data_IF_154511787541
#
_entry.id   IF_154511787541
#
_cell.length_a   1.000
_cell.length_b   1.000
_cell.length_c   1.000
_cell.angle_alpha   90.00
_cell.angle_beta   90.00
_cell.angle_gamma   90.00
#
_symmetry.space_group_name_H-M   'P 1'
#
loop_
_entity.id
_entity.type
_entity.pdbx_description
1 polymer ?
#
# COMPACT_ATOMS: atom_id res chain seq x y z
N UNK A 1 -16.95 -27.25 -1.88
CA UNK A 1 -17.70 -26.67 -2.79
C UNK A 1 -17.19 -27.48 -4.29
N UNK A 2 -18.40 -28.48 -4.51
CA UNK A 2 -17.74 -28.75 -6.37
C UNK A 2 -18.04 -27.52 -7.36
N UNK A 3 -16.59 -27.17 -7.73
CA UNK A 3 -16.41 -26.11 -8.73
C UNK A 3 -17.00 -26.69 -10.08
N UNK A 4 -17.38 -25.97 -11.24
CA UNK A 4 -17.70 -26.33 -12.62
C UNK A 4 -16.44 -27.27 -12.89
N UNK A 5 -16.55 -27.96 -13.77
CA UNK A 5 -15.10 -29.01 -14.40
C UNK A 5 -14.51 -28.08 -15.29
N UNK A 6 -14.35 -26.83 -15.60
CA UNK A 6 -13.64 -26.40 -16.16
C UNK A 6 -12.83 -25.14 -15.11
N UNK A 7 -13.70 -24.77 -14.29
CA UNK A 7 -12.74 -24.21 -13.02
C UNK A 7 -11.53 -24.88 -12.57
N UNK A 8 -12.21 -26.65 -12.03
CA UNK A 8 -11.16 -27.43 -11.58
C UNK A 8 -10.15 -27.84 -12.52
N UNK A 9 -9.96 -27.66 -13.65
CA UNK A 9 -8.98 -27.49 -14.58
C UNK A 9 -8.03 -26.43 -14.58
N UNK A 10 -8.67 -25.85 -14.16
CA UNK A 10 -7.51 -23.73 -13.91
C UNK A 10 -7.21 -24.10 -12.49
N UNK A 11 -8.20 -24.81 -11.90
CA UNK A 11 -7.21 -24.75 -10.37
C UNK A 11 -6.16 -25.81 -10.13
N UNK A 12 -5.78 -26.84 -10.80
CA UNK A 12 -4.91 -27.45 -11.44
C UNK A 12 -3.68 -26.87 -11.84
N UNK A 13 -4.26 -26.37 -12.96
CA UNK A 13 -3.12 -25.56 -13.38
C UNK A 13 -2.25 -23.73 -13.44
N UNK A 14 -3.09 -23.29 -13.30
CA UNK A 14 -3.27 -21.98 -12.49
C UNK A 14 -3.87 -21.59 -11.42
N UNK A 15 -3.66 -22.46 -9.80
CA UNK A 15 -4.33 -21.80 -9.09
C UNK A 15 -4.24 -20.33 -8.42
N UNK A 16 -3.38 -19.53 -8.40
CA UNK A 16 -3.28 -18.44 -8.01
C UNK A 16 -4.00 -17.55 -8.90
N UNK A 17 -3.90 -17.75 -9.44
CA UNK A 17 -5.25 -16.82 -11.19
C UNK A 17 -6.16 -16.50 -10.61
N UNK A 18 -6.51 -17.79 -10.37
CA UNK A 18 -7.91 -18.57 -10.31
C UNK A 18 -8.71 -18.37 -8.74
N UNK A 19 -7.62 -17.92 -7.80
CA UNK A 19 -7.20 -17.41 -6.40
C UNK A 19 -7.75 -16.05 -7.00
N UNK A 20 -7.22 -15.54 -7.16
CA UNK A 20 -7.14 -14.05 -7.23
C UNK A 20 -8.56 -13.54 -8.13
N UNK A 21 -8.55 -14.29 -9.47
CA UNK A 21 -10.01 -13.77 -9.72
C UNK A 21 -11.31 -13.92 -9.39
N UNK A 22 -11.71 -15.43 -8.32
CA UNK A 22 -12.10 -15.48 -7.28
C UNK A 22 -12.45 -14.28 -6.39
N UNK A 23 -11.56 -13.60 -5.69
CA UNK A 23 -11.50 -12.71 -4.75
C UNK A 23 -11.66 -11.55 -5.66
N UNK A 24 -11.50 -11.47 -6.41
CA UNK A 24 -11.57 -10.04 -6.98
C UNK A 24 -13.27 -9.85 -7.54
N UNK A 25 -13.74 -10.70 -8.18
CA UNK A 25 -15.27 -11.15 -8.01
C UNK A 25 -16.29 -10.96 -7.05
N UNK A 26 -15.72 -11.76 -5.95
CA UNK A 26 -16.61 -11.40 -4.83
C UNK A 26 -16.55 -10.29 -4.32
N UNK A 27 -14.99 -9.54 -4.29
CA UNK A 27 -14.83 -8.01 -3.37
C UNK A 27 -15.38 -6.90 -4.46
N UNK A 28 -14.90 -7.28 -5.63
CA UNK A 28 -15.15 -6.10 -6.50
C UNK A 28 -16.30 -6.44 -7.42
N UNK A 29 -17.44 -6.57 -7.33
CA UNK A 29 -18.48 -6.37 -8.43
C UNK A 29 -19.07 -4.92 -9.69
N UNK A 30 -19.56 -5.07 -10.47
CA UNK A 30 -19.83 -3.82 -10.93
C UNK A 30 -20.93 -3.03 -10.37
N UNK A 31 -21.55 -3.43 -9.68
CA UNK A 31 -22.60 -3.01 -9.04
C UNK A 31 -21.82 -2.12 -7.70
N UNK A 32 -21.16 -2.66 -6.70
CA UNK A 32 -20.43 -2.71 -5.63
C UNK A 32 -19.34 -1.52 -6.16
N UNK A 33 -18.49 -1.37 -7.12
CA UNK A 33 -17.69 -0.66 -8.01
C UNK A 33 -18.77 1.12 -8.24
N UNK A 34 -19.74 0.31 -8.67
CA UNK A 34 -20.22 1.78 -9.41
C UNK A 34 -21.24 2.04 -8.16
N UNK A 35 -21.86 1.57 -7.04
CA UNK A 35 -21.74 2.07 -6.02
C UNK A 35 -20.98 3.03 -5.34
N UNK A 36 -19.87 2.41 -5.11
CA UNK A 36 -19.15 3.11 -4.39
C UNK A 36 -18.78 4.61 -5.21
N UNK A 37 -18.41 4.40 -6.42
CA UNK A 37 -18.54 6.07 -7.29
C UNK A 37 -19.35 6.84 -6.85
N UNK A 38 -20.65 6.02 -7.43
CA UNK A 38 -21.80 7.20 -6.88
C UNK A 38 -22.21 7.62 -5.72
N UNK A 39 -21.53 7.19 -4.65
CA UNK A 39 -21.66 7.57 -3.54
C UNK A 39 -20.56 8.84 -2.80
N UNK A 40 -19.37 8.81 -3.75
CA UNK A 40 -18.16 9.53 -3.65
C UNK A 40 -18.04 10.68 -4.83
N UNK A 41 -18.27 10.17 -5.68
CA UNK A 41 -17.55 10.79 -6.63
C UNK A 41 -18.81 12.32 -6.68
N UNK A 42 -18.10 13.69 -7.18
CA UNK A 42 -18.83 14.88 -7.06
C UNK A 42 -19.37 15.42 -8.91
N UNK A 43 -18.37 14.85 -9.93
CA UNK A 43 -18.80 14.72 -10.94
C UNK A 43 -19.29 13.18 -11.65
N UNK A 44 -20.47 12.64 -11.70
CA UNK A 44 -21.01 11.56 -12.04
C UNK A 44 -21.31 11.94 -13.68
N UNK A 45 -20.51 11.51 -14.40
CA UNK A 45 -20.20 11.44 -16.00
C UNK A 45 -20.45 9.79 -16.47
N UNK A 46 -21.48 8.95 -15.95
CA UNK A 46 -21.40 7.56 -16.72
C UNK A 46 -22.49 7.11 -17.67
N UNK A 47 -22.23 7.74 -18.40
CA UNK A 47 -23.35 7.28 -19.90
C UNK A 47 -23.23 5.76 -20.09
N UNK A 48 -21.77 5.61 -21.00
CA UNK A 48 -21.23 4.27 -21.70
C UNK A 48 -20.21 3.94 -20.36
N UNK A 49 -19.43 4.55 -20.21
CA UNK A 49 -17.82 4.20 -19.29
C UNK A 49 -18.28 4.09 -18.08
N UNK A 50 -18.99 2.84 -17.44
CA UNK A 50 -18.94 2.92 -16.08
C UNK A 50 -17.63 2.94 -14.81
N UNK A 51 -17.57 2.93 -13.69
CA UNK A 51 -16.39 2.92 -13.36
C UNK A 51 -15.91 1.64 -13.07
N UNK A 52 -16.68 0.52 -13.04
CA UNK A 52 -16.25 -0.97 -12.87
C UNK A 52 -15.56 -0.96 -14.20
N UNK A 53 -15.81 -1.03 -15.40
CA UNK A 53 -15.49 -0.88 -16.82
C UNK A 53 -13.81 -0.18 -17.09
N UNK A 54 -13.75 1.13 -15.99
CA UNK A 54 -11.98 1.64 -15.82
C UNK A 54 -11.83 1.22 -14.98
N UNK A 55 -12.30 0.32 -13.86
CA UNK A 55 -11.38 -0.34 -13.05
C UNK A 55 -11.30 -1.99 -13.58
N UNK A 56 -11.80 -1.78 -14.67
CA UNK A 56 -11.14 -3.64 -15.32
C UNK A 56 -10.42 -3.86 -15.92
N UNK A 57 -10.52 -2.19 -17.00
CA UNK A 57 -9.44 -2.17 -17.77
C UNK A 57 -8.02 -1.72 -17.39
N UNK A 58 -7.75 -0.77 -16.05
CA UNK A 58 -6.47 -0.81 -15.42
C UNK A 58 -6.17 -1.61 -14.58
N UNK A 59 -6.90 -2.44 -14.02
CA UNK A 59 -6.27 -4.24 -13.61
C UNK A 59 -5.84 -4.72 -14.32
N UNK A 60 -6.28 -4.81 -15.63
CA UNK A 60 -5.37 -5.39 -16.70
C UNK A 60 -3.68 -5.09 -16.78
N UNK A 61 -3.63 -3.85 -16.90
CA UNK A 61 -2.70 -3.28 -16.88
C UNK A 61 -1.41 -3.23 -15.86
N UNK A 62 -2.35 -3.18 -14.44
CA UNK A 62 -1.70 -2.77 -13.43
C UNK A 62 -1.08 -4.86 -12.81
N UNK A 63 -2.10 -5.71 -13.49
CA UNK A 63 -1.41 -6.81 -13.39
C UNK A 63 -0.63 -7.39 -14.63
N UNK A 64 -0.13 -6.74 -15.27
CA UNK A 64 0.84 -6.73 -16.79
C UNK A 64 0.01 -8.25 -17.31
N UNK A 65 -1.55 -8.16 -17.18
CA UNK A 65 -2.11 -9.33 -18.39
C UNK A 65 -2.00 -8.24 -19.81
N UNK A 66 -2.12 -6.97 -19.80
CA UNK A 66 -1.73 -5.89 -20.95
C UNK A 66 -0.97 -5.26 -20.67
N UNK A 67 -0.38 -4.98 -21.66
CA UNK A 67 1.42 -3.91 -21.12
C UNK A 67 1.04 -2.26 -21.57
N UNK A 68 -0.40 -1.97 -21.91
CA UNK A 68 -0.91 -0.92 -21.84
C UNK A 68 -2.67 -0.63 -21.73
N UNK A 69 -3.08 0.73 -21.04
CA UNK A 69 -3.85 0.74 -21.65
C UNK A 69 -4.37 1.20 -22.48
N UNK A 70 -3.96 1.06 -23.75
CA UNK A 70 -4.64 1.42 -25.36
C UNK A 70 -4.87 -0.25 -25.75
N UNK A 71 -3.62 -1.19 -25.48
CA UNK A 71 -3.65 -2.73 -25.36
C UNK A 71 -4.86 -3.12 -24.71
N UNK A 72 -4.88 -2.60 -23.11
CA UNK A 72 -6.32 -2.99 -22.48
C UNK A 72 -8.01 -2.69 -23.11
N UNK A 73 -7.70 -1.75 -23.61
CA UNK A 73 -8.61 -1.45 -25.02
C UNK A 73 -9.04 -2.10 -25.80
N UNK A 74 -8.16 -2.65 -26.28
CA UNK A 74 -8.48 -3.03 -27.70
C UNK A 74 -8.85 -4.73 -27.68
N UNK A 75 -7.71 -5.22 -26.58
CA UNK A 75 -8.08 -6.58 -26.36
C UNK A 75 -9.11 -7.04 -25.01
N UNK A 76 -9.90 -6.40 -24.46
CA UNK A 76 -10.20 -6.59 -23.61
C UNK A 76 -12.01 -6.41 -24.06
N UNK A 77 -12.58 -6.29 -22.81
CA UNK A 77 -14.54 -6.26 -23.16
C UNK A 77 -14.84 -4.79 -24.04
N UNK A 78 -15.36 -5.34 -25.20
CA UNK A 78 -16.23 -4.34 -26.19
C UNK A 78 -16.50 -3.09 -25.40
N UNK A 79 -16.13 -1.98 -25.15
CA UNK A 79 -16.12 -0.66 -24.55
C UNK A 79 -16.59 0.34 -25.85
N UNK A 80 -17.97 0.54 -25.71
CA UNK A 80 -19.08 1.19 -26.60
C UNK A 80 -18.55 2.67 -26.80
N UNK A 81 -17.23 3.19 -26.59
CA UNK A 81 -16.80 4.13 -26.35
C UNK A 81 -15.46 4.05 -27.25
N UNK A 82 -14.62 5.81 -27.37
CA UNK A 82 -13.50 5.88 -28.24
C UNK A 82 -12.36 6.10 -26.72
N UNK A 83 -11.48 5.36 -27.31
CA UNK A 83 -10.11 5.33 -26.78
C UNK A 83 -9.81 6.60 -25.83
N UNK A 84 -9.93 7.89 -26.59
CA UNK A 84 -10.07 9.64 -26.01
C UNK A 84 -10.93 9.40 -25.09
N UNK A 85 -12.26 9.22 -25.00
CA UNK A 85 -12.99 9.12 -23.97
C UNK A 85 -12.82 8.29 -22.30
N UNK A 86 -12.15 7.14 -22.92
CA UNK A 86 -11.23 6.44 -21.71
C UNK A 86 -10.18 7.10 -20.97
N UNK A 87 -9.20 7.83 -21.56
CA UNK A 87 -8.40 8.67 -21.25
C UNK A 87 -8.64 9.84 -20.65
N UNK A 88 -9.96 10.61 -21.22
CA UNK A 88 -10.82 11.53 -20.71
C UNK A 88 -11.25 11.06 -18.99
N UNK A 89 -12.00 10.01 -18.76
CA UNK A 89 -12.37 9.33 -18.00
C UNK A 89 -11.90 9.15 -16.73
N UNK A 90 -10.17 8.40 -17.14
CA UNK A 90 -9.58 8.44 -16.54
C UNK A 90 -8.61 9.54 -15.22
N UNK A 91 -8.52 10.94 -16.36
CA UNK A 91 -7.85 12.20 -16.15
C UNK A 91 -9.16 12.64 -15.09
N UNK A 92 -10.51 12.18 -15.28
CA UNK A 92 -11.56 12.99 -15.08
C UNK A 92 -11.90 12.44 -13.13
N UNK A 93 -11.38 10.98 -12.60
CA UNK A 93 -11.82 10.80 -11.63
C UNK A 93 -10.65 11.08 -10.24
N UNK A 94 -11.70 11.68 -9.56
CA UNK A 94 -11.47 12.29 -8.48
C UNK A 94 -10.67 11.69 -6.99
N UNK A 95 -9.70 12.38 -6.59
CA UNK A 95 -8.77 11.88 -5.52
C UNK A 95 -9.59 11.08 -4.57
N UNK A 96 -11.01 11.77 -4.75
CA UNK A 96 -11.68 10.73 -2.92
C UNK A 96 -12.19 9.51 -3.46
N UNK A 97 -12.46 9.36 -4.87
CA UNK A 97 -12.87 8.02 -5.28
C UNK A 97 -11.57 7.27 -5.36
N UNK A 98 -10.44 7.34 -5.54
CA UNK A 98 -9.39 6.98 -5.57
C UNK A 98 -9.00 6.58 -4.09
N UNK A 99 -8.93 7.33 -2.86
CA UNK A 99 -8.88 7.29 -1.74
C UNK A 99 -9.95 6.29 -1.23
N UNK A 100 -11.33 6.28 -1.20
CA UNK A 100 -12.23 5.45 -0.93
C UNK A 100 -12.39 3.80 -2.14
N UNK A 101 -11.60 3.75 -2.86
CA UNK A 101 -11.47 2.51 -3.69
C UNK A 101 -10.40 1.79 -2.91
N UNK A 102 -9.54 2.26 -2.00
CA UNK A 102 -8.57 1.75 -1.58
C UNK A 102 -9.03 1.32 0.32
N UNK A 103 -9.74 2.21 0.75
CA UNK A 103 -10.42 2.10 1.84
C UNK A 103 -11.59 1.04 1.65
N UNK A 104 -12.18 0.86 0.84
CA UNK A 104 -13.00 0.10 0.60
C UNK A 104 -12.32 -1.93 0.56
N UNK A 105 -11.38 -2.13 -0.67
CA UNK A 105 -10.27 -2.75 -0.68
C UNK A 105 -9.44 -3.30 0.30
N UNK A 106 -9.26 -2.79 1.40
CA UNK A 106 -8.75 -2.47 2.65
C UNK A 106 -10.09 -3.69 3.81
N UNK A 107 -10.67 -2.78 3.98
CA UNK A 107 -12.21 -3.06 4.77
C UNK A 107 -12.62 -4.81 4.32
N UNK A 108 -12.73 -4.36 3.31
CA UNK A 108 -13.51 -5.92 2.65
C UNK A 108 -12.70 -6.77 2.66
N UNK A 109 -11.63 -7.01 2.59
CA UNK A 109 -10.74 -7.94 2.17
C UNK A 109 -10.00 -8.47 3.90
N UNK A 110 -9.88 -7.36 4.74
CA UNK A 110 -9.76 -7.62 6.19
C UNK A 110 -10.79 -8.82 6.82
N UNK A 111 -11.66 -8.76 6.11
CA UNK A 111 -12.76 -9.31 6.70
C UNK A 111 -12.16 -11.04 6.89
N UNK A 112 -11.44 -11.36 5.25
CA UNK A 112 -11.15 -12.75 5.37
C UNK A 112 -10.22 -13.35 6.25
N UNK A 113 -9.71 -12.37 7.14
CA UNK A 113 -8.58 -12.42 7.39
C UNK A 113 -8.85 -13.07 9.00
N UNK A 114 -10.37 -12.59 9.15
CA UNK A 114 -10.88 -13.26 10.62
C UNK A 114 -10.84 -14.56 10.43
N UNK A 115 -11.36 -15.28 9.22
CA UNK A 115 -11.61 -16.67 9.62
C UNK A 115 -10.05 -17.57 9.46
N UNK A 116 -9.16 -16.92 9.20
CA UNK A 116 -7.92 -17.82 9.56
C UNK A 116 -7.18 -17.24 10.76
N UNK A 117 -5.97 -17.95 11.48
CA UNK A 117 -5.21 -17.94 12.61
C UNK A 117 -4.48 -16.71 12.25
N UNK A 118 -4.09 -15.86 12.99
CA UNK A 118 -3.36 -14.31 13.17
C UNK A 118 -1.91 -15.17 12.83
N UNK A 119 -1.39 -14.11 11.43
CA UNK A 119 -0.23 -14.76 10.47
C UNK A 119 0.47 -13.69 11.20
N UNK A 120 0.77 -12.81 11.91
CA UNK A 120 1.26 -11.69 12.74
C UNK A 120 0.72 -11.61 13.67
N UNK A 121 1.25 -11.86 15.06
CA UNK A 121 0.57 -11.45 16.42
C UNK A 121 1.34 -10.02 16.33
N UNK A 122 0.58 -8.98 16.88
CA UNK A 122 0.89 -7.82 17.45
C UNK A 122 2.38 -7.81 18.94
N UNK A 123 3.52 -6.98 18.21
CA UNK A 123 4.66 -6.96 18.92
C UNK A 123 3.99 -6.50 20.28
N UNK A 124 3.45 -5.35 20.27
CA UNK A 124 2.57 -5.04 21.64
C UNK A 124 1.32 -5.51 22.21
N UNK A 125 1.18 -6.55 22.82
CA UNK A 125 0.20 -6.85 23.57
C UNK A 125 -0.79 -6.20 23.54
N UNK A 126 -2.30 -6.40 22.18
CA UNK A 126 -3.73 -5.35 22.50
C UNK A 126 -3.51 -4.42 22.06
N UNK A 127 -2.12 -4.06 21.53
CA UNK A 127 -2.17 -2.65 20.48
C UNK A 127 -1.95 -3.14 18.86
N UNK A 128 -2.75 -3.06 18.29
CA UNK A 128 -2.94 -2.71 16.76
C UNK A 128 -1.70 -2.10 15.76
N UNK A 129 -0.72 -2.76 15.63
CA UNK A 129 0.63 -1.90 14.65
C UNK A 129 0.01 -1.15 13.63
N UNK A 130 0.24 -0.21 12.95
CA UNK A 130 -0.32 0.35 12.00
C UNK A 130 0.67 1.00 11.77
N UNK A 131 1.38 1.22 9.95
CA UNK A 131 2.64 1.82 9.55
C UNK A 131 1.75 3.18 8.60
N UNK A 132 2.47 3.81 8.83
CA UNK A 132 2.21 5.12 7.74
C UNK A 132 3.71 5.55 6.93
N UNK A 133 3.50 5.64 5.80
CA UNK A 133 4.63 6.19 4.96
C UNK A 133 4.18 6.98 3.72
N UNK A 134 4.93 8.03 3.15
CA UNK A 134 4.90 8.09 2.02
C UNK A 134 5.46 7.91 0.75
N UNK A 135 4.95 7.43 -0.40
CA UNK A 135 5.42 7.50 -1.35
C UNK A 135 4.96 8.55 -2.80
N UNK A 136 6.30 8.77 -3.41
CA UNK A 136 6.17 9.72 -4.54
C UNK A 136 5.60 8.84 -6.08
N UNK A 137 4.77 9.23 -7.02
CA UNK A 137 4.99 8.74 -7.96
C UNK A 137 5.73 8.82 -8.74
N UNK A 138 6.63 8.09 -9.36
CA UNK A 138 7.85 8.34 -10.41
C UNK A 138 7.30 7.56 -11.60
N UNK A 139 8.28 7.77 -12.69
CA UNK A 139 8.25 6.74 -13.93
C UNK A 139 7.21 7.66 -14.99
N UNK A 140 6.49 8.40 -14.87
CA UNK A 140 5.88 8.70 -16.26
C UNK A 140 7.10 9.13 -17.13
N UNK A 141 6.65 9.32 -18.55
CA UNK A 141 7.16 10.06 -19.26
C UNK A 141 6.72 11.58 -19.94
N UNK A 142 7.58 11.97 -20.40
CA UNK A 142 7.23 13.44 -20.57
C UNK A 142 6.60 13.50 -21.87
N UNK A 143 5.52 12.92 -21.62
CA UNK A 143 4.02 12.92 -22.72
C UNK A 143 3.60 13.92 -22.80
N UNK A 144 3.27 14.97 -21.45
CA UNK A 144 2.39 16.37 -21.60
C UNK A 144 3.35 17.17 -22.15
N UNK A 145 2.64 18.14 -23.37
CA UNK A 145 3.62 19.18 -23.99
C UNK A 145 4.08 20.06 -22.80
N UNK A 146 3.98 20.26 -21.75
CA UNK A 146 4.23 20.99 -20.80
C UNK A 146 5.83 20.46 -20.12
N UNK A 147 6.37 19.19 -20.09
CA UNK A 147 7.11 18.76 -19.78
C UNK A 147 8.04 18.07 -20.91
N UNK A 148 7.83 17.77 -22.04
CA UNK A 148 8.68 17.73 -23.26
C UNK A 148 10.05 18.33 -23.06
N UNK A 149 10.45 19.69 -22.85
CA UNK A 149 11.50 20.33 -22.79
C UNK A 149 12.21 20.19 -21.57
N UNK A 150 11.48 20.07 -20.44
CA UNK A 150 12.18 19.82 -18.77
C UNK A 150 13.14 18.23 -18.47
N UNK A 151 14.57 18.68 -18.75
CA UNK A 151 15.37 18.08 -18.05
C UNK A 151 15.38 16.94 -16.78
N UNK A 152 14.15 17.39 -15.96
CA UNK A 152 13.64 16.74 -14.63
C UNK A 152 12.92 15.97 -14.68
N UNK A 153 12.36 14.60 -13.53
CA UNK A 153 11.87 13.77 -13.48
C UNK A 153 10.23 14.64 -13.25
N UNK A 154 9.62 13.88 -14.05
CA UNK A 154 8.10 14.57 -13.94
C UNK A 154 7.58 13.71 -12.83
N UNK A 155 6.77 14.19 -11.50
CA UNK A 155 6.08 13.79 -10.43
C UNK A 155 4.96 13.53 -10.82
N UNK A 156 3.58 12.91 -10.87
CA UNK A 156 2.54 13.26 -11.38
C UNK A 156 1.46 13.47 -10.16
N UNK A 157 2.15 13.00 -8.52
CA UNK A 157 1.62 13.02 -7.70
C UNK A 157 2.19 12.32 -6.56
N UNK A 158 1.55 12.28 -5.46
CA UNK A 158 2.12 11.79 -4.09
C UNK A 158 1.06 11.09 -3.27
N UNK A 159 1.53 10.03 -2.11
CA UNK A 159 0.21 9.24 -1.60
C UNK A 159 1.05 8.82 0.07
N UNK A 160 -0.03 9.40 0.70
CA UNK A 160 0.35 8.61 2.05
C UNK A 160 -0.37 7.44 2.36
N UNK A 161 0.14 6.04 2.77
CA UNK A 161 -0.42 4.68 2.55
C UNK A 161 -0.05 4.21 4.12
N UNK A 162 -1.21 3.73 4.48
CA UNK A 162 -1.14 3.14 5.78
C UNK A 162 -1.09 1.84 5.77
N UNK A 163 -0.32 0.63 6.48
CA UNK A 163 -0.24 -0.50 5.93
C UNK A 163 -1.07 -1.24 7.50
N UNK A 164 -1.88 -2.16 7.49
CA UNK A 164 -2.08 -3.09 8.51
C UNK A 164 -1.24 -4.17 8.78
N UNK A 165 -0.15 -4.47 9.87
CA UNK A 165 0.96 -5.17 10.04
C UNK A 165 0.22 -6.15 10.49
N UNK A 166 -0.45 -6.48 10.72
CA UNK A 166 -1.49 -7.97 10.74
C UNK A 166 -1.43 -8.24 9.84
N UNK A 167 -1.89 -8.20 9.13
CA UNK A 167 -2.73 -8.39 7.33
C UNK A 167 -1.63 -8.62 6.72
N UNK A 168 -0.82 -7.26 6.72
CA UNK A 168 0.06 -6.80 5.45
C UNK A 168 -0.70 -5.87 4.35
N UNK A 169 -1.85 -5.55 4.49
CA UNK A 169 -2.61 -5.16 3.80
C UNK A 169 -2.28 -3.97 3.69
N UNK A 170 -2.87 -2.49 2.23
CA UNK A 170 -2.66 -1.68 2.46
C UNK A 170 -4.10 -0.93 2.91
N UNK A 171 -4.27 -0.59 3.82
CA UNK A 171 -5.93 0.19 4.20
C UNK A 171 -6.57 1.27 4.08
N UNK A 172 -5.48 2.27 4.05
CA UNK A 172 -5.93 3.77 3.66
C UNK A 172 -4.56 4.17 3.05
N UNK A 173 -5.37 5.38 1.86
CA UNK A 173 -4.54 5.89 0.77
C UNK A 173 -5.15 7.08 1.35
N UNK A 174 -4.12 8.58 1.36
CA UNK A 174 -4.25 9.63 0.89
C UNK A 174 -3.79 10.08 -0.75
N UNK A 175 -4.68 10.55 -1.43
CA UNK A 175 -4.20 10.88 -2.54
C UNK A 175 -3.49 12.30 -2.90
N UNK A 176 -2.85 13.16 -3.13
CA UNK A 176 -2.26 14.04 -3.41
C UNK A 176 -1.83 14.28 -4.89
N UNK A 177 -2.62 15.17 -5.75
CA UNK A 177 -2.21 15.78 -6.93
C UNK A 177 -0.91 16.18 -7.06
N UNK A 178 -0.60 17.14 -6.41
CA UNK A 178 0.24 17.85 -6.34
C UNK A 178 1.96 16.99 -5.35
N UNK A 179 2.55 16.80 -5.97
CA UNK A 179 3.95 16.36 -5.27
C UNK A 179 4.44 17.07 -4.41
N UNK A 180 4.84 18.43 -4.77
CA UNK A 180 5.19 19.41 -3.72
C UNK A 180 4.70 18.92 -2.50
N UNK A 181 3.90 18.66 -1.94
CA UNK A 181 2.77 18.97 -0.79
C UNK A 181 3.73 17.88 0.28
N UNK A 182 3.67 18.92 1.57
CA UNK A 182 4.41 18.58 2.30
C UNK A 182 3.47 17.29 2.84
N UNK A 183 3.95 15.90 3.40
CA UNK A 183 3.24 14.74 3.94
C UNK A 183 2.69 15.40 5.31
N UNK A 184 3.28 16.31 6.39
CA UNK A 184 2.78 16.79 7.68
C UNK A 184 1.51 17.58 7.00
N UNK A 185 1.17 18.26 5.69
CA UNK A 185 -0.07 19.15 5.60
C UNK A 185 -1.07 18.16 5.73
N UNK A 186 -0.79 16.49 5.16
CA UNK A 186 -1.75 15.87 4.81
C UNK A 186 -2.19 14.99 5.87
N UNK A 187 -1.49 15.27 7.10
CA UNK A 187 -2.19 14.35 8.18
C UNK A 187 -3.79 14.33 8.90
N UNK A 188 -3.83 16.10 9.00
CA UNK A 188 -5.51 15.95 9.11
C UNK A 188 -6.60 14.91 8.19
N UNK A 189 -6.21 14.02 6.95
CA UNK A 189 -6.74 13.75 6.43
C UNK A 189 -6.69 11.80 7.05
N UNK A 190 -5.49 11.57 7.31
CA UNK A 190 -5.16 10.46 8.44
C UNK A 190 -5.96 10.38 9.53
N UNK A 191 -6.16 11.35 10.23
CA UNK A 191 -6.72 11.56 11.79
C UNK A 191 -8.05 10.54 11.94
N UNK A 192 -8.88 10.58 10.80
CA UNK A 192 -10.27 9.75 10.85
C UNK A 192 -9.71 8.31 11.19
N UNK A 193 -8.96 7.72 10.58
CA UNK A 193 -8.63 6.55 10.56
C UNK A 193 -7.93 5.98 11.91
N UNK A 194 -7.10 7.08 12.65
CA UNK A 194 -6.75 6.85 14.24
C UNK A 194 -8.26 6.38 15.05
N UNK A 195 -7.67 4.77 15.78
CA UNK A 195 -8.39 4.81 16.52
C UNK A 195 -7.90 4.39 17.68
N UNK A 196 -8.63 3.89 18.86
CA UNK A 196 -8.10 4.01 20.54
C UNK A 196 -7.05 2.25 20.10
N UNK A 197 -6.40 2.18 20.90
CA UNK A 197 -5.54 1.03 20.92
C UNK A 197 -4.70 0.39 19.60
N UNK A 198 -5.11 1.62 18.16
CA UNK A 198 -3.62 1.57 17.62
C UNK A 198 -1.95 1.93 17.92
N UNK A 199 -1.09 1.13 17.44
CA UNK A 199 0.27 1.47 17.33
C UNK A 199 0.71 1.97 16.24
N UNK A 200 0.96 3.23 15.77
CA UNK A 200 1.69 3.81 14.66
C UNK A 200 2.72 3.76 14.70
N UNK A 201 3.52 3.50 13.57
CA UNK A 201 4.61 3.72 13.14
C UNK A 201 5.07 4.54 12.39
N UNK A 202 5.90 5.31 12.33
CA UNK A 202 5.88 6.59 11.09
C UNK A 202 7.18 6.85 11.36
N UNK A 203 7.95 7.60 9.96
CA UNK A 203 9.21 7.83 10.37
C UNK A 203 9.10 9.45 11.16
N UNK A 204 10.87 9.81 10.85
CA UNK A 204 11.06 11.28 11.10
C UNK A 204 10.43 12.47 10.35
N UNK A 205 9.84 12.59 8.98
CA UNK A 205 9.14 13.64 8.44
C UNK A 205 8.03 13.22 9.01
N UNK A 206 7.27 12.80 10.05
CA UNK A 206 5.86 12.78 11.10
C UNK A 206 6.04 12.86 12.65
N UNK A 207 7.79 13.60 12.90
CA UNK A 207 7.70 14.07 14.13
C UNK A 207 7.49 15.36 14.12
N UNK A 208 6.50 15.70 14.41
CA UNK A 208 5.45 16.50 14.81
C UNK A 208 4.88 16.59 16.22
N UNK A 209 4.65 17.92 17.12
CA UNK A 209 3.32 18.07 18.42
C UNK A 209 1.89 17.37 17.84
N UNK A 210 1.90 18.27 16.11
CA UNK A 210 0.60 18.11 16.04
C UNK A 210 0.27 16.21 15.51
N UNK A 211 1.09 16.21 15.45
CA UNK A 211 0.72 14.43 15.14
C UNK A 211 1.06 13.24 16.03
N UNK A 212 1.96 13.78 16.98
CA UNK A 212 1.76 13.35 18.28
C UNK A 212 0.83 13.51 19.41
N UNK A 213 0.43 14.61 19.54
CA UNK A 213 -1.26 15.06 20.25
C UNK A 213 -2.13 14.46 19.65
N UNK A 214 -2.41 14.52 17.78
CA UNK A 214 -3.53 13.84 17.50
C UNK A 214 -3.03 12.76 17.70
N UNK A 215 -2.48 11.91 17.61
CA UNK A 215 -2.99 9.78 18.19
C UNK A 215 -2.87 9.83 19.30
N UNK A 216 -2.46 10.66 20.18
CA UNK A 216 -2.31 10.96 21.52
C UNK A 216 -4.05 10.96 22.25
N UNK A 217 -4.59 12.26 21.92
CA UNK A 217 -5.98 12.88 21.90
C UNK A 217 -6.98 11.35 21.50
N UNK A 218 -6.75 10.41 20.50
CA UNK A 218 -7.32 9.86 20.14
C UNK A 218 -7.47 8.51 20.90
N UNK A 219 -6.67 8.55 21.79
CA UNK A 219 -6.58 7.60 22.76
C UNK A 219 -5.25 6.10 21.87
N UNK A 220 -4.79 6.65 20.91
CA UNK A 220 -3.51 6.19 19.72
C UNK A 220 -2.18 5.87 20.89
N UNK A 221 -1.51 5.01 20.46
CA UNK A 221 -0.03 4.94 20.27
C UNK A 221 1.06 5.30 19.36
N UNK A 222 2.36 5.84 19.68
CA UNK A 222 2.84 6.06 18.45
C UNK A 222 4.32 5.34 18.52
N UNK A 223 5.33 5.33 17.57
CA UNK A 223 6.42 4.84 17.56
C UNK A 223 7.48 5.50 16.38
N UNK A 224 7.49 7.08 16.99
CA UNK A 224 7.81 7.60 15.98
C UNK A 224 9.49 7.69 15.87
N UNK A 225 10.47 8.01 14.72
CA UNK A 225 11.85 8.70 14.75
C UNK A 225 11.76 9.97 14.93
N UNK A 226 12.83 10.58 15.68
CA UNK A 226 12.97 11.92 16.49
C UNK A 226 13.83 12.79 14.99
N UNK A 227 13.28 14.13 15.16
CA UNK A 227 13.62 14.74 14.15
C UNK A 227 14.08 15.57 14.36
N UNK A 228 15.37 16.36 14.39
CA UNK A 228 16.14 17.23 14.74
C UNK A 228 15.51 18.67 14.97
N UNK A 229 14.67 18.84 14.06
CA UNK A 229 14.02 20.32 14.60
C UNK A 229 12.84 20.33 15.46
N UNK A 230 12.69 18.97 16.05
CA UNK A 230 11.58 18.81 17.37
C UNK A 230 12.46 18.98 18.75
N UNK A 231 12.30 20.11 19.46
CA UNK A 231 13.00 20.19 20.85
C UNK A 231 12.20 19.28 21.46
N UNK A 232 13.19 18.78 22.31
CA UNK A 232 13.13 17.54 23.46
C UNK A 232 13.50 18.62 24.71
N UNK A 233 13.08 18.58 25.60
CA UNK A 233 13.20 18.78 27.48
C UNK A 233 13.43 17.25 27.93
N UNK A 234 14.52 17.44 28.37
CA UNK A 234 14.58 16.11 29.53
C UNK A 234 13.97 16.19 30.70
N UNK A 235 13.42 15.40 31.25
CA UNK A 235 12.61 15.40 32.24
C UNK A 235 13.29 13.87 33.39
N UNK A 236 14.23 13.74 33.36
CA UNK A 236 15.40 12.90 34.07
C UNK A 236 16.48 12.06 33.47
N UNK A 237 16.93 11.53 34.16
CA UNK A 237 18.43 11.11 33.47
C UNK A 237 18.46 10.03 32.47
N UNK A 238 19.09 10.09 31.91
CA UNK A 238 18.90 8.79 30.76
C UNK A 238 19.19 7.46 31.18
N UNK A 239 18.69 6.25 31.01
CA UNK A 239 18.70 5.66 32.01
C UNK A 239 19.23 3.78 30.70
N UNK A 240 19.77 3.24 30.98
CA UNK A 240 20.66 2.51 30.03
C UNK A 240 19.19 1.15 30.34
N UNK A 241 18.54 -0.03 29.38
CA UNK A 241 17.96 -0.14 29.42
C UNK A 241 18.17 -2.33 28.10
N UNK A 242 19.27 -1.93 28.44
CA UNK A 242 19.79 -3.06 27.52
C UNK A 242 20.49 -3.03 26.16
N UNK A 243 20.54 -4.40 25.42
CA UNK A 243 20.92 -4.05 23.71
C UNK A 243 19.50 -4.86 23.31
N UNK A 244 19.34 -4.65 21.67
CA UNK A 244 18.77 -5.10 20.91
C UNK A 244 19.48 -5.65 20.04
N UNK A 245 19.40 -6.37 18.56
CA UNK A 245 19.72 -7.06 17.40
C UNK A 245 20.63 -5.24 16.87
N UNK A 246 20.16 -4.27 17.17
CA UNK A 246 20.81 -2.94 16.58
C UNK A 246 21.85 -2.66 17.23
N UNK A 247 21.82 -2.64 18.65
CA UNK A 247 22.68 -1.78 19.44
C UNK A 247 22.06 -1.87 20.67
N UNK A 248 23.07 -0.94 21.63
CA UNK A 248 22.73 -0.18 23.18
C UNK A 248 21.37 0.10 23.11
N UNK A 249 20.31 0.15 24.05
CA UNK A 249 19.04 0.94 24.45
C UNK A 249 18.95 1.47 25.27
N UNK A 250 18.80 2.79 25.65
CA UNK A 250 19.00 3.64 26.79
C UNK A 250 17.66 4.31 26.85
N UNK A 251 16.66 4.70 27.67
CA UNK A 251 15.62 5.55 27.73
C UNK A 251 15.62 6.81 28.61
N UNK A 252 14.88 7.75 28.21
CA UNK A 252 14.59 9.28 28.88
C UNK A 252 13.59 9.61 29.03
N UNK A 253 12.54 10.13 29.92
CA UNK A 253 11.48 10.43 29.79
C UNK A 253 11.58 11.92 29.42
N UNK A 254 10.94 12.33 27.92
CA UNK A 254 11.26 13.58 27.50
C UNK A 254 9.76 14.82 27.61
N UNK A 255 9.51 15.78 27.31
CA UNK A 255 9.02 16.98 26.96
C UNK A 255 9.06 17.21 25.83
N UNK A 256 8.29 17.18 24.89
CA UNK A 256 8.08 17.65 23.05
C UNK A 256 7.71 18.76 23.61
N UNK A 257 7.81 20.13 23.18
CA UNK A 257 7.59 21.64 22.80
C UNK A 257 7.00 21.80 21.56
N UNK A 258 5.22 22.19 21.95
CA UNK A 258 5.33 22.86 20.04
C UNK A 258 5.59 24.54 20.50
N UNK A 259 5.06 25.08 19.11
CA UNK A 259 5.74 26.50 18.68
C UNK A 259 4.23 27.31 19.42
N UNK A 260 3.15 26.39 19.79
CA UNK A 260 2.16 27.38 20.92
C UNK A 260 2.16 27.70 22.41
N UNK A 261 3.16 26.70 22.77
CA UNK A 261 3.09 26.31 23.72
C UNK A 261 2.51 25.08 24.50
N UNK A 262 2.11 24.64 23.53
CA UNK A 262 1.49 23.23 23.75
C UNK A 262 2.90 22.14 24.16
N UNK A 263 2.08 21.08 25.31
CA UNK A 263 3.65 20.13 25.30
C UNK A 263 3.01 18.60 25.77
N UNK A 264 3.83 17.74 24.98
CA UNK A 264 3.71 16.04 24.83
C UNK A 264 4.49 15.53 26.10
N UNK A 265 4.00 14.93 27.04
CA UNK A 265 5.22 13.80 27.78
C UNK A 265 5.61 12.61 27.03
N UNK A 266 6.60 12.36 26.42
CA UNK A 266 6.93 11.10 25.71
C UNK A 266 7.73 10.33 26.31
N UNK A 267 7.94 9.03 25.78
CA UNK A 267 9.06 8.47 26.34
C UNK A 267 10.31 8.49 24.90
N UNK A 268 11.37 8.93 25.25
CA UNK A 268 12.46 9.21 24.24
C UNK A 268 13.94 7.78 24.38
N UNK A 269 13.23 6.78 23.63
CA UNK A 269 14.33 5.78 23.36
C UNK A 269 15.67 6.06 22.47
N UNK A 270 16.51 5.60 23.06
CA UNK A 270 17.87 6.00 22.04
C UNK A 270 18.42 4.50 22.05
N UNK A 271 18.93 4.36 20.97
CA UNK A 271 19.50 3.26 20.37
C UNK A 271 20.84 3.51 19.65
N UNK A 272 22.15 3.29 20.03
CA UNK A 272 23.26 3.64 20.07
C UNK A 272 23.45 2.51 19.34
N UNK A 273 23.92 2.38 17.65
CA UNK A 273 23.92 1.55 16.56
C UNK A 273 25.27 0.48 16.58
N UNK A 274 25.56 -0.68 16.77
CA UNK A 274 26.72 -1.14 16.74
C UNK A 274 27.51 -0.68 15.67
N UNK A 275 26.91 -0.64 14.18
CA UNK A 275 27.14 -0.66 12.82
C UNK A 275 26.26 0.97 12.34
N UNK A 276 26.86 1.64 11.87
CA UNK A 276 26.46 3.02 11.38
C UNK A 276 25.64 2.79 9.78
N UNK A 277 24.56 3.54 10.05
CA UNK A 277 23.80 3.07 8.77
C UNK A 277 24.45 3.35 7.87
N UNK A 278 23.99 3.83 6.62
CA UNK A 278 24.79 3.97 5.12
C UNK A 278 24.68 5.65 5.38
N UNK A 279 23.78 6.28 5.64
CA UNK A 279 24.14 7.57 6.17
C UNK A 279 25.40 8.17 7.04
N UNK A 280 25.94 7.20 7.60
CA UNK A 280 26.72 7.94 8.70
C UNK A 280 25.99 7.84 10.71
N UNK A 281 25.11 7.45 10.04
CA UNK A 281 24.00 7.73 11.48
C UNK A 281 24.48 6.98 12.39
N UNK A 282 24.79 7.22 13.36
CA UNK A 282 24.95 6.00 14.56
C UNK A 282 24.28 5.90 15.92
N UNK A 283 23.13 7.28 16.37
CA UNK A 283 22.05 6.74 17.01
C UNK A 283 21.01 7.01 16.15
N UNK A 284 19.49 6.39 17.03
CA UNK A 284 18.43 6.54 16.51
C UNK A 284 17.53 6.35 17.70
N UNK A 285 16.80 7.79 17.74
CA UNK A 285 16.00 8.44 18.46
C UNK A 285 14.43 8.39 18.59
N UNK A 286 13.98 7.78 19.02
CA UNK A 286 12.55 7.36 19.05
C UNK A 286 11.33 7.57 20.26
N UNK A 287 10.69 8.59 19.90
CA UNK A 287 9.26 9.05 20.97
C UNK A 287 8.55 8.17 20.90
N UNK A 288 7.71 7.93 21.79
CA UNK A 288 6.78 7.23 22.00
C UNK A 288 5.66 7.36 23.42
N UNK A 289 4.91 7.55 22.98
CA UNK A 289 3.54 7.62 24.26
C UNK A 289 2.98 6.60 24.90
N UNK A 290 3.85 5.11 24.35
CA UNK A 290 2.79 3.71 24.79
C UNK A 290 3.77 3.47 26.46
N UNK A 291 2.51 3.47 27.13
CA UNK A 291 3.34 3.37 29.04
C UNK A 291 4.61 2.00 29.01
N UNK A 292 5.19 2.63 30.08
CA UNK A 292 6.35 1.43 30.34
C UNK A 292 5.60 -0.38 30.37
N UNK A 293 5.00 -0.19 31.15
CA UNK A 293 3.98 -1.24 31.49
C UNK A 293 3.66 -2.09 30.63
N UNK A 294 3.19 -1.55 29.34
CA UNK A 294 2.70 -1.67 27.94
C UNK A 294 3.74 -2.42 27.18
N UNK A 295 4.96 -1.67 27.16
CA UNK A 295 6.12 -1.88 26.75
C UNK A 295 7.61 -1.85 27.05
N UNK A 296 8.41 -2.31 26.91
CA UNK A 296 9.85 -1.99 27.49
C UNK A 296 10.32 -0.78 26.26
N UNK A 297 11.73 -0.71 26.29
CA UNK A 297 12.04 0.51 25.82
C UNK A 297 13.17 -0.36 24.40
N UNK A 298 13.04 -1.43 24.79
CA UNK A 298 13.95 -2.54 24.32
C UNK A 298 12.80 -3.00 22.62
N UNK A 299 11.55 -3.35 23.85
CA UNK A 299 10.10 -3.67 22.82
C UNK A 299 9.63 -2.59 21.69
N UNK A 300 9.86 -1.25 21.96
CA UNK A 300 9.54 -0.51 21.25
C UNK A 300 10.97 -0.28 20.23
N UNK A 301 11.99 -0.36 20.85
CA UNK A 301 12.89 -0.44 19.41
C UNK A 301 12.89 -1.59 18.64
N UNK A 302 12.49 -2.94 18.99
CA UNK A 302 11.94 -4.06 18.12
C UNK A 302 10.95 -3.51 17.29
N UNK A 303 9.77 -3.26 17.56
CA UNK A 303 8.69 -2.76 16.53
C UNK A 303 9.10 -1.59 15.44
N UNK A 304 10.03 -0.83 15.81
CA UNK A 304 10.41 0.26 15.15
C UNK A 304 11.18 -0.38 13.71
N UNK A 305 11.85 -1.19 13.89
CA UNK A 305 12.49 -1.93 12.77
C UNK A 305 11.33 -2.73 11.76
N UNK A 306 10.42 -2.81 12.03
CA UNK A 306 9.07 -3.44 11.55
C UNK A 306 8.33 -2.29 10.20
N UNK A 307 9.00 -1.29 10.65
CA UNK A 307 8.81 0.26 9.75
C UNK A 307 8.67 -0.20 8.61
N UNK A 308 9.96 -0.72 7.96
CA UNK A 308 10.50 -1.21 7.09
C UNK A 308 9.60 -1.96 5.65
N UNK A 309 8.79 -2.35 6.69
CA UNK A 309 7.57 -3.90 5.88
C UNK A 309 6.91 -2.82 5.04
N UNK A 310 6.53 -1.48 5.42
CA UNK A 310 6.35 -0.35 4.20
C UNK A 310 6.59 -0.51 2.66
N UNK A 311 7.87 -0.23 3.41
CA UNK A 311 8.88 0.22 2.15
C UNK A 311 8.88 -1.21 1.03
N UNK A 312 9.03 -2.23 1.90
CA UNK A 312 9.13 -3.60 0.86
C UNK A 312 7.75 -3.43 0.48
N UNK A 313 6.45 -3.14 0.91
CA UNK A 313 5.20 -3.17 0.19
C UNK A 313 5.23 -2.11 -1.35
N UNK A 314 5.86 -1.05 -0.89
CA UNK A 314 6.09 -0.06 -1.99
C UNK A 314 7.49 -0.42 -3.05
N UNK A 315 8.25 -1.52 -2.89
CA UNK A 315 8.83 -2.48 -3.77
C UNK A 315 8.63 -3.31 -4.03
N UNK A 316 7.49 -3.63 -3.54
CA UNK A 316 6.35 -5.21 -4.42
C UNK A 316 5.58 -5.04 -5.03
N UNK A 317 4.94 -3.08 -5.18
CA UNK A 317 3.90 -2.63 -6.06
C UNK A 317 4.76 -2.28 -7.13
N UNK A 318 6.15 -1.89 -7.08
CA UNK A 318 7.09 -1.17 -8.16
C UNK A 318 7.64 -2.43 -8.92
N UNK A 319 7.67 -3.18 -8.37
CA UNK A 319 8.87 -4.56 -9.09
C UNK A 319 7.76 -5.88 -9.52
N UNK A 320 6.46 -6.09 -8.61
CA UNK A 320 5.62 -7.26 -9.11
C UNK A 320 4.13 -6.52 -9.98
N UNK A 321 3.76 -5.74 -9.74
CA UNK A 321 2.64 -4.97 -10.21
C UNK A 321 3.25 -4.05 -11.19
N UNK A 322 2.43 -2.99 -12.04
CA UNK A 322 2.91 -1.74 -12.86
C UNK A 322 1.62 -0.90 -12.29
N UNK A 323 2.50 -0.35 -11.45
CA UNK A 323 1.71 0.88 -10.15
C UNK A 323 2.03 2.04 -10.66
N UNK A 324 3.21 2.22 -11.84
CA UNK A 324 3.50 3.41 -12.62
C UNK A 324 3.23 3.32 -13.68
N UNK A 325 2.04 3.66 -14.12
CA UNK A 325 1.53 2.96 -15.95
C UNK A 325 2.53 4.59 -17.10
N UNK A 326 3.37 4.07 -16.96
CA UNK A 326 3.81 5.67 -18.18
C UNK A 326 3.27 5.90 -18.93
N UNK A 327 1.84 5.18 -19.48
CA UNK A 327 1.11 6.23 -20.07
C UNK A 327 0.34 7.24 -19.68
N UNK A 328 0.23 7.18 -18.36
CA UNK A 328 -1.11 8.01 -17.22
C UNK A 328 -0.06 9.03 -16.94
N UNK A 329 0.47 10.33 -17.62
CA UNK A 329 1.13 11.33 -17.02
C UNK A 329 0.20 12.45 -16.02
N UNK A 330 -1.33 12.07 -15.91
CA UNK A 330 -1.98 13.18 -15.34
C UNK A 330 -2.29 12.81 -13.98
N UNK A 331 -2.16 13.68 -13.08
CA UNK A 331 -1.80 13.03 -11.82
C UNK A 331 -2.88 12.34 -11.68
N UNK A 332 -4.67 12.48 -11.58
CA UNK A 332 -5.54 11.86 -10.99
C UNK A 332 -5.85 10.07 -11.54
N UNK A 333 -5.27 10.55 -12.94
CA UNK A 333 -4.82 8.83 -13.43
C UNK A 333 -4.27 8.12 -13.17
N UNK A 334 -2.26 8.59 -12.86
CA UNK A 334 -1.66 7.97 -12.18
C UNK A 334 -2.23 7.87 -10.71
N UNK A 335 -2.86 8.51 -9.96
CA UNK A 335 -2.88 8.43 -8.55
C UNK A 335 -4.55 6.96 -8.52
N UNK A 336 -4.95 6.98 -9.84
CA UNK A 336 -6.16 5.88 -9.84
C UNK A 336 -5.09 4.55 -9.90
N UNK A 337 -4.10 4.51 -11.11
CA UNK A 337 -3.10 3.61 -11.48
C UNK A 337 -2.72 2.90 -10.34
N UNK A 338 -2.45 4.19 -9.42
CA UNK A 338 -1.33 3.59 -8.32
C UNK A 338 -2.46 2.75 -6.69
N UNK A 339 -3.62 3.17 -7.13
CA UNK A 339 -4.60 3.00 -6.02
C UNK A 339 -5.14 1.29 -6.62
N UNK A 340 -5.32 1.19 -7.82
CA UNK A 340 -5.34 -0.02 -8.39
C UNK A 340 -4.22 -0.96 -8.07
N UNK A 341 -3.01 -0.66 -8.16
CA UNK A 341 -2.18 -1.44 -7.73
C UNK A 341 -1.70 -1.82 -6.21
N UNK A 342 -2.81 -1.08 -5.28
CA UNK A 342 -2.66 -1.29 -4.13
C UNK A 342 -4.07 -2.51 -3.75
N UNK A 343 -4.98 -2.17 -4.88
CA UNK A 343 -6.12 -3.35 -3.98
C UNK A 343 -5.78 -4.66 -5.31
N UNK A 344 -4.88 -4.16 -6.20
CA UNK A 344 -4.38 -5.77 -6.64
C UNK A 344 -3.30 -6.56 -5.83
N UNK A 345 -2.12 -5.67 -4.94
CA UNK A 345 -1.29 -5.98 -3.81
C UNK A 345 -2.18 -6.74 -3.12
N UNK A 346 -2.96 -6.02 -2.37
CA UNK A 346 -4.20 -6.35 -1.37
C UNK A 346 -4.97 -8.42 -1.51
N UNK A 347 -5.71 -8.28 -2.82
CA UNK A 347 -5.69 -9.63 -3.50
C UNK A 347 -4.43 -10.17 -3.21
N UNK A 348 -3.24 -10.27 -3.39
CA UNK A 348 -2.06 -10.67 -3.43
C UNK A 348 -1.87 -11.64 -1.80
N UNK A 349 -1.83 -10.44 -0.97
CA UNK A 349 -1.29 -10.66 0.42
C UNK A 349 -2.74 -11.58 0.94
N UNK A 350 -4.52 -11.45 0.58
CA UNK A 350 -5.20 -12.71 0.87
C UNK A 350 -4.32 -13.88 0.37
N UNK A 351 -3.98 -13.96 -1.03
CA UNK A 351 -4.31 -15.17 -1.12
C UNK A 351 -2.77 -15.82 -0.26
N UNK A 352 -1.39 -14.86 -0.03
CA UNK A 352 -0.58 -15.29 0.66
C UNK A 352 -1.01 -15.57 2.09
N UNK A 353 -1.66 -15.00 2.41
CA UNK A 353 -2.63 -15.30 3.98
C UNK A 353 -3.29 -16.67 3.56
N UNK A 354 -3.94 -17.22 2.86
CA UNK A 354 -4.44 -18.42 2.62
C UNK A 354 -3.47 -19.47 2.25
N UNK A 355 -2.26 -19.12 1.69
CA UNK A 355 -1.23 -20.03 1.72
C UNK A 355 -0.10 -20.68 2.94
N UNK A 356 -0.02 -19.09 3.24
CA UNK A 356 0.57 -19.31 5.11
C UNK A 356 -0.69 -20.08 6.04
N UNK A 357 -1.65 -20.06 5.96
CA UNK A 357 -2.82 -20.89 6.43
C UNK A 357 -2.52 -22.52 6.34
N UNK A 358 -2.84 -22.18 4.83
CA UNK A 358 -2.94 -23.94 4.77
C UNK A 358 -1.15 -24.66 4.37
N UNK A 359 -0.15 -24.11 4.83
CA UNK A 359 1.35 -24.74 5.17
C UNK A 359 1.76 -24.39 5.76
N UNK A 360 1.03 -23.59 6.77
CA UNK A 360 2.04 -22.96 8.34
C UNK A 360 3.13 -21.95 8.50
N UNK A 361 3.37 -21.35 9.85
CA UNK A 361 4.15 -20.28 9.52
C UNK A 361 5.40 -19.77 8.81
N UNK A 362 6.00 -21.37 8.06
CA UNK A 362 7.22 -21.60 7.40
C UNK A 362 7.07 -20.49 5.94
N UNK A 363 5.71 -20.23 5.76
CA UNK A 363 5.37 -20.02 4.33
C UNK A 363 5.59 -18.73 4.53
N UNK A 364 4.96 -17.98 5.63
CA UNK A 364 5.13 -16.42 5.92
C UNK A 364 6.77 -16.12 5.83
N UNK A 365 6.71 -14.81 5.11
CA UNK A 365 8.12 -13.94 4.64
C UNK A 365 8.76 -14.81 3.97
N UNK A 366 8.78 -16.36 3.48
CA UNK A 366 9.37 -16.51 2.20
C UNK A 366 9.17 -16.29 0.65
N UNK A 367 7.45 -15.95 0.88
CA UNK A 367 6.14 -16.07 -0.95
C UNK A 367 6.92 -14.79 -1.39
N UNK A 368 7.51 -14.63 -2.61
CA UNK A 368 7.70 -13.65 -3.22
C UNK A 368 5.89 -13.03 -4.23
N UNK A 369 5.75 -12.12 -3.68
CA UNK A 369 4.75 -11.24 -4.37
C UNK A 369 5.57 -11.47 -5.86
N UNK A 370 6.52 -10.98 -6.60
CA UNK A 370 6.74 -11.09 -8.03
C UNK A 370 6.26 -12.45 -8.81
N UNK A 371 6.88 -13.66 -7.59
CA UNK A 371 6.37 -14.63 -8.29
C UNK A 371 4.98 -14.97 -8.68
N UNK A 372 4.21 -14.56 -7.28
CA UNK A 372 2.55 -14.42 -7.47
C UNK A 372 2.08 -13.70 -8.38
N UNK A 373 2.46 -12.64 -8.64
CA UNK A 373 2.17 -11.97 -9.87
C UNK A 373 2.35 -12.33 -11.51
N UNK A 374 3.39 -12.85 -11.67
CA UNK A 374 4.04 -13.40 -12.77
C UNK A 374 2.89 -14.15 -13.04
N UNK A 375 2.65 -15.54 -12.30
CA UNK A 375 2.17 -16.29 -12.72
C UNK A 375 0.11 -15.96 -12.88
N UNK A 376 0.01 -15.06 -12.39
CA UNK A 376 -1.21 -14.03 -12.43
C UNK A 376 -1.58 -13.92 -13.89
N UNK A 377 -0.15 -12.79 -14.09
CA UNK A 377 -0.18 -12.22 -15.69
C UNK A 377 -0.26 -13.22 -16.48
N UNK A 378 0.56 -14.39 -16.35
CA UNK A 378 0.54 -15.98 -17.68
C UNK A 378 -1.00 -16.34 -17.23
N UNK A 379 -1.73 -16.32 -15.88
CA UNK A 379 -2.63 -17.38 -16.31
C UNK A 379 -4.20 -16.48 -16.47
N UNK A 380 -4.12 -15.72 -16.09
CA UNK A 380 -5.58 -14.62 -16.33
C UNK A 380 -6.05 -14.27 -17.81
N UNK A 381 -4.99 -14.46 -18.61
CA UNK A 381 -5.58 -14.26 -20.30
C UNK A 381 -6.14 -15.61 -20.54
N UNK A 382 -5.83 -16.81 -20.07
CA UNK A 382 -6.20 -18.15 -20.73
C UNK A 382 -7.42 -18.08 -19.93
N UNK A 383 -7.62 -17.64 -18.53
CA UNK A 383 -8.78 -17.93 -17.95
C UNK A 383 -10.22 -16.75 -18.32
N UNK A 384 -9.84 -15.15 -18.75
CA UNK A 384 -10.63 -14.49 -19.47
C UNK A 384 -11.03 -15.37 -20.91
N UNK A 385 -10.50 -15.74 -21.81
CA UNK A 385 -10.96 -16.69 -23.43
C UNK A 385 -11.56 -17.86 -22.67
N UNK A 386 -11.32 -19.03 -21.55
CA UNK A 386 -11.70 -19.87 -21.58
C UNK A 386 -13.22 -20.11 -20.26
N UNK A 387 -13.35 -19.11 -19.79
CA UNK A 387 -14.41 -18.93 -18.90
C UNK A 387 -15.16 -18.25 -19.00
N UNK A 388 -16.30 -18.60 -19.01
CA UNK A 388 -17.41 -17.36 -19.26
C UNK A 388 -17.73 -16.47 -18.38
N UNK A 389 -18.59 -15.40 -18.10
CA UNK A 389 -18.60 -14.45 -17.28
C UNK A 389 -19.71 -15.18 -15.95
N UNK A 390 -20.55 -16.12 -16.46
CA UNK A 390 -21.38 -16.44 -15.41
C UNK A 390 -20.91 -17.45 -14.69
N UNK A 391 -20.09 -18.29 -15.40
CA UNK A 391 -19.13 -19.09 -13.95
C UNK A 391 -18.33 -18.41 -13.18
N UNK A 392 -18.42 -16.75 -13.06
CA UNK A 392 -17.96 -16.07 -12.06
C UNK A 392 -19.08 -15.84 -10.88
N UNK A 393 -20.06 -15.82 -11.08
CA UNK A 393 -21.28 -14.96 -10.00
C UNK A 393 -21.29 -15.94 -8.85
N UNK A 394 -20.98 -17.31 -8.45
CA UNK A 394 -20.28 -17.97 -7.81
C UNK A 394 -19.99 -17.63 -6.41
N UNK A 395 -18.83 -16.93 -7.00
CA UNK A 395 -18.09 -15.92 -5.99
C UNK A 395 -18.70 -14.31 -5.86
N UNK A 396 -19.63 -13.86 -6.62
CA UNK A 396 -19.82 -12.60 -6.24
C UNK A 396 -20.64 -12.63 -5.35
N UNK A 397 -21.65 -13.75 -4.67
CA UNK A 397 -22.69 -14.07 -4.30
C UNK A 397 -22.14 -15.38 -2.53
N UNK A 398 -21.37 -15.37 -2.87
CA UNK A 398 -20.14 -16.03 -1.54
C UNK A 398 -20.36 -15.67 -0.51
N UNK A 399 -20.90 -15.75 0.52
CA UNK A 399 -20.01 -15.50 1.81
C UNK A 399 -18.93 -15.28 2.30
N UNK A 400 -18.12 -14.41 2.45
CA UNK A 400 -16.60 -14.11 3.12
C UNK A 400 -16.27 -15.14 3.58
N UNK A 401 -16.97 -16.19 4.55
CA UNK A 401 -16.38 -16.78 5.48
C UNK A 401 -16.28 -18.53 4.31
N UNK A 402 -17.44 -18.50 3.89
CA UNK A 402 -17.16 -19.27 2.68
C UNK A 402 -15.66 -19.36 1.17
N UNK A 403 -16.00 -18.03 0.92
CA UNK A 403 -14.76 -17.84 0.48
C UNK A 403 -13.62 -17.92 0.90
N UNK A 404 -13.34 -17.47 1.95
CA UNK A 404 -12.13 -17.91 2.98
C UNK A 404 -12.10 -19.04 2.95
N UNK A 405 -13.04 -20.49 3.20
CA UNK A 405 -12.57 -22.07 3.26
C UNK A 405 -12.28 -21.69 2.39
N UNK A 406 -13.02 -21.67 0.76
CA UNK A 406 -12.31 -22.28 -0.19
C UNK A 406 -11.22 -21.64 -0.76
N UNK A 407 -10.60 -20.25 -0.81
CA UNK A 407 -9.05 -20.10 -0.75
C UNK A 407 -8.21 -20.94 -0.17
N UNK A 408 -8.90 -21.19 1.48
CA UNK A 408 -7.73 -22.33 2.04
C UNK A 408 -7.77 -23.38 1.71
N UNK A 409 -8.53 -24.06 0.99
CA UNK A 409 -8.85 -25.66 0.11
C UNK A 409 -7.60 -25.68 -0.68
N UNK A 410 -7.90 -24.11 -1.79
CA UNK A 410 -6.86 -24.09 -2.72
C UNK A 410 -5.58 -24.48 -2.95
N UNK A 411 -5.56 -23.17 -1.69
CA UNK A 411 -4.08 -23.50 -0.78
C UNK A 411 -3.43 -24.35 -1.12
N UNK A 412 -4.10 -25.58 0.25
CA UNK A 412 -3.56 -26.75 0.57
C UNK A 412 -3.33 -27.63 -0.88
N UNK A 413 -3.86 -27.26 -2.14
CA UNK A 413 -3.27 -28.08 -3.31
C UNK A 413 -2.32 -27.20 -3.65
N UNK A 414 -1.62 -26.29 -3.55
CA UNK A 414 -0.70 -25.22 -4.16
C UNK A 414 0.64 -25.61 -4.13
N UNK A 415 1.33 -25.67 -4.78
CA UNK A 415 3.06 -25.90 -4.75
C UNK A 415 3.49 -24.91 -4.53
N UNK A 416 3.26 -24.30 -2.99
CA UNK A 416 4.02 -22.96 -2.83
C UNK A 416 5.50 -23.10 -2.72
N UNK A 417 6.15 -23.61 -3.22
CA UNK A 417 7.68 -23.42 -3.27
C UNK A 417 7.62 -23.04 -4.22
N UNK A 418 6.97 -23.10 -5.57
CA UNK A 418 7.03 -22.21 -6.74
C UNK A 418 7.20 -20.80 -6.33
N UNK A 419 6.58 -20.20 -5.54
CA UNK A 419 6.69 -18.97 -5.26
C UNK A 419 7.46 -18.70 -4.44
N UNK A 420 8.28 -19.54 -3.96
CA UNK A 420 9.46 -18.51 -2.78
C UNK A 420 10.09 -17.61 -3.21
N UNK A 421 10.97 -16.91 -2.81
CA UNK A 421 12.38 -15.99 -2.92
C UNK A 421 12.87 -16.59 -3.19
N UNK A 422 13.82 -15.83 -4.77
CA UNK A 422 15.03 -16.46 -4.73
C UNK A 422 16.03 -15.53 -3.53
N UNK A 423 17.45 -16.79 -3.12
CA UNK A 423 18.39 -16.16 -2.79
C UNK A 423 18.91 -14.89 -3.28
N UNK A 424 19.22 -13.81 -2.24
CA UNK A 424 19.38 -12.79 -2.84
C UNK A 424 21.11 -13.07 -3.40
N UNK A 425 21.68 -12.63 -4.63
CA UNK A 425 22.54 -12.47 -5.64
C UNK A 425 23.38 -11.82 -4.48
N UNK A 426 24.76 -11.18 -4.79
CA UNK A 426 25.73 -10.19 -4.56
C UNK A 426 25.40 -9.22 -4.50
N UNK A 427 25.12 -7.96 -3.98
CA UNK A 427 24.61 -6.87 -4.21
C UNK A 427 25.50 -6.21 -5.69
N UNK A 428 24.68 -6.06 -6.43
CA UNK A 428 25.35 -5.36 -7.90
C UNK A 428 25.71 -3.82 -7.50
N UNK A 429 26.55 -3.13 -8.12
CA UNK A 429 26.82 -2.17 -8.10
C UNK A 429 25.55 -0.98 -8.46
N UNK A 430 25.32 0.51 -7.73
CA UNK A 430 24.45 0.71 -7.96
C UNK A 430 24.90 1.61 -9.30
N UNK A 431 24.53 1.40 -10.51
CA UNK A 431 24.43 1.73 -11.56
C UNK A 431 23.35 3.02 -11.75
N UNK A 432 23.73 4.06 -11.05
CA UNK A 432 23.08 5.28 -11.03
C UNK A 432 22.84 5.52 -12.77
N UNK A 433 21.79 5.04 -13.59
CA UNK A 433 21.32 5.61 -14.57
C UNK A 433 20.54 7.24 -14.44
N UNK A 434 21.09 7.82 -14.27
CA UNK A 434 20.86 9.57 -13.94
C UNK A 434 20.03 9.96 -15.86
N UNK A 435 18.47 9.01 -15.84
CA UNK A 435 17.73 9.49 -16.68
C UNK A 435 17.39 11.27 -16.96
N UNK A 436 17.39 11.54 -15.44
CA UNK A 436 17.04 13.19 -15.88
C UNK A 436 18.05 14.37 -15.43
N UNK A 437 18.18 15.89 -16.03
CA UNK A 437 19.23 16.31 -14.99
C UNK A 437 17.97 17.52 -14.44
N UNK A 438 18.93 18.20 -12.89
CA UNK A 438 18.04 19.24 -12.32
C UNK A 438 16.83 18.35 -11.35
N UNK A 439 16.27 19.48 -10.91
CA UNK A 439 15.13 18.58 -9.70
C UNK A 439 13.82 18.40 -10.26
N UNK A 440 13.15 17.33 -9.94
CA UNK A 440 11.98 16.96 -10.26
C UNK A 440 11.20 17.73 -10.16
N UNK A 441 9.91 17.88 -10.89
CA UNK A 441 8.64 19.07 -11.26
C UNK A 441 7.46 18.43 -10.58
N UNK A 442 6.67 18.69 -10.05
CA UNK A 442 4.98 18.48 -9.86
C UNK A 442 4.34 18.82 -11.20
N UNK A 443 3.84 17.28 -11.38
CA UNK A 443 3.26 17.50 -13.08
C UNK A 443 2.13 18.74 -12.28
N UNK A 444 1.65 18.93 -11.43
CA UNK A 444 0.19 19.42 -11.17
C UNK A 444 0.36 20.98 -11.15
N UNK A 445 1.56 21.37 -10.80
CA UNK A 445 1.79 22.99 -10.56
C UNK A 445 1.97 23.52 -12.63
N UNK A 446 3.00 22.56 -12.94
CA UNK A 446 2.97 22.75 -14.01
C UNK A 446 1.87 22.99 -14.94
N UNK A 447 1.11 22.02 -15.11
CA UNK A 447 -0.57 22.10 -15.69
C UNK A 447 -1.18 23.16 -15.06
N UNK A 448 -0.97 23.71 -13.93
CA UNK A 448 -1.56 24.88 -13.03
C UNK A 448 -1.03 26.42 -14.11
N UNK A 449 0.29 25.78 -13.96
CA UNK A 449 0.97 27.51 -14.57
C UNK A 449 0.47 27.61 -15.82
N UNK A 450 0.30 26.61 -16.65
CA UNK A 450 -0.44 27.23 -18.10
C UNK A 450 -1.94 27.27 -18.20
N UNK A 451 -2.61 27.08 -17.46
CA UNK A 451 -3.92 27.56 -17.18
C UNK A 451 -4.03 29.07 -17.15
N UNK A 452 -2.91 29.82 -16.30
CA UNK A 452 -2.88 30.93 -16.09
C UNK A 452 -2.40 31.89 -17.16
N UNK A 453 -1.86 31.57 -18.35
CA UNK A 453 -0.89 32.13 -19.44
C UNK A 453 -2.38 31.87 -20.55
#
# INVERSE_FOLDING_TARGET
MKLDPLLERFAAKAPISLMLRATLEHAFTPDKLNELFGSVAQQQYTRQLTFDSIVGLLLAVVLRVQPSVHAAYRHGPALNTSITAVYAKLNGVEPAVTEALVHYSGTTLQRLFTFWPVRRPDPVPGLRLRTLDGNFLAGTEHRLAPLRDSGAAALPGMSLVVRDDRTGLLTDLVACEDAYTSEKSLFERVLPWVQADDLWLTDRGFCTLDYLAGFAERQAFFVVRHHAGTDLEPMGPLQARGRNASGRVSEQRVRVRGIRGQALVCRCVLIRLDQPLRDGTTEIRLLSNVPPARASARTLAEVYRQRWAIEHSFQDLTEALQCEVATLAYPRAALLAFALAVVAYNVLQVIQGALAHAHGPKVDGVLSLYHLALDVASGTHGLNIAVPPEHWQVFQEMPAEALAQWLAEMATGTRWQRYRKSPRGPKKPVTIKRTYRGAHRSTARVLIEQKGQ
#
